data_IF_706369565255
#
_entry.id   IF_706369565255
#
_cell.length_a   1.000
_cell.length_b   1.000
_cell.length_c   1.000
_cell.angle_alpha   90.00
_cell.angle_beta   90.00
_cell.angle_gamma   90.00
#
_symmetry.space_group_name_H-M   'P 1'
#
loop_
_entity.id
_entity.type
_entity.pdbx_description
1 polymer ?
#
# COMPACT_ATOMS: atom_id res chain seq x y z
N UNK A 1 9.05 -9.95 20.88
CA UNK A 1 8.69 -8.70 19.50
C UNK A 1 6.76 -8.74 19.92
N UNK A 2 6.82 -7.43 20.15
CA UNK A 2 4.89 -7.66 20.25
C UNK A 2 4.53 -7.55 19.27
N UNK A 3 3.58 -8.35 19.19
CA UNK A 3 2.72 -9.26 17.84
C UNK A 3 2.26 -7.64 17.70
N UNK A 4 0.98 -7.53 18.62
CA UNK A 4 0.01 -5.84 18.13
C UNK A 4 0.82 -4.85 17.58
N UNK A 5 1.86 -4.50 18.57
CA UNK A 5 2.81 -3.10 17.67
C UNK A 5 3.10 -3.59 16.24
N UNK A 6 3.33 -4.85 16.09
CA UNK A 6 3.67 -5.54 14.44
C UNK A 6 2.84 -5.07 13.60
N UNK A 7 1.52 -5.66 13.93
CA UNK A 7 0.10 -5.73 13.25
C UNK A 7 0.16 -4.16 13.16
N UNK A 8 -0.07 -3.56 14.06
CA UNK A 8 -0.03 -2.08 14.07
C UNK A 8 0.50 -1.23 12.79
N UNK A 9 1.94 -1.85 12.74
CA UNK A 9 2.73 -1.30 12.22
C UNK A 9 2.76 -1.65 10.74
N UNK A 10 2.32 -2.93 10.71
CA UNK A 10 2.09 -3.51 9.42
C UNK A 10 0.84 -3.15 8.42
N UNK A 11 -0.38 -2.12 9.55
CA UNK A 11 -1.30 -1.87 8.83
C UNK A 11 -1.25 -0.51 8.05
N UNK A 12 -0.35 0.46 9.21
CA UNK A 12 -0.19 1.82 8.34
C UNK A 12 1.32 1.47 7.43
N UNK A 13 2.05 0.56 7.20
CA UNK A 13 2.57 0.17 6.30
C UNK A 13 1.82 0.35 4.99
N UNK A 14 0.83 -0.51 4.96
CA UNK A 14 -0.18 -0.75 4.56
C UNK A 14 -0.83 0.15 3.72
N UNK A 15 -1.43 1.37 4.57
CA UNK A 15 -2.16 2.31 3.71
C UNK A 15 -1.23 3.08 3.45
N UNK A 16 0.12 3.19 3.85
CA UNK A 16 1.27 4.13 2.99
C UNK A 16 1.64 3.57 1.77
N UNK A 17 1.63 2.44 1.84
CA UNK A 17 2.55 1.97 -0.04
C UNK A 17 0.86 2.06 -0.57
N UNK A 18 -0.06 1.84 -0.16
CA UNK A 18 -1.36 2.09 -0.78
C UNK A 18 -1.73 3.46 -1.86
N UNK A 19 -1.46 4.35 -0.60
CA UNK A 19 -1.58 5.71 -1.05
C UNK A 19 -0.50 5.92 -2.12
N UNK A 20 0.92 6.06 -1.92
CA UNK A 20 1.76 6.31 -2.69
C UNK A 20 1.56 5.34 -4.02
N UNK A 21 1.09 4.03 -4.21
CA UNK A 21 0.34 3.27 -5.22
C UNK A 21 -0.57 4.18 -5.75
N UNK A 22 -1.38 4.58 -5.12
CA UNK A 22 -2.95 5.33 -5.76
C UNK A 22 -2.16 6.45 -6.64
N UNK A 23 -1.62 7.74 -5.67
CA UNK A 23 -1.24 8.56 -6.12
C UNK A 23 -0.03 8.76 -7.32
N UNK A 24 1.05 8.11 -7.27
CA UNK A 24 2.31 7.66 -7.56
C UNK A 24 2.53 6.94 -9.11
N UNK A 25 1.34 6.32 -9.73
CA UNK A 25 1.00 5.17 -10.75
C UNK A 25 2.49 5.11 -11.91
N UNK A 26 2.26 6.65 -12.26
CA UNK A 26 3.15 7.56 -13.01
C UNK A 26 4.77 6.82 -12.43
N UNK A 27 5.01 7.37 -11.13
CA UNK A 27 6.40 7.14 -11.29
C UNK A 27 6.78 5.93 -11.16
N UNK A 28 5.51 4.64 -10.71
CA UNK A 28 6.00 3.19 -11.13
C UNK A 28 6.25 2.42 -12.19
N UNK A 29 5.66 3.79 -13.22
CA UNK A 29 5.90 2.93 -14.64
C UNK A 29 7.20 4.25 -15.22
N UNK A 30 7.69 4.99 -14.59
CA UNK A 30 8.96 5.79 -14.45
C UNK A 30 10.04 4.81 -14.20
N UNK A 31 9.86 4.64 -12.90
CA UNK A 31 10.81 3.48 -12.94
C UNK A 31 11.38 2.04 -13.13
N UNK A 32 9.89 1.30 -13.48
CA UNK A 32 10.09 0.31 -14.46
C UNK A 32 10.85 0.31 -15.95
N UNK A 33 10.53 1.87 -16.52
CA UNK A 33 11.04 1.98 -18.06
C UNK A 33 12.41 2.28 -17.47
N UNK A 34 12.51 2.91 -16.48
CA UNK A 34 14.57 3.17 -16.15
C UNK A 34 15.17 2.14 -16.07
N UNK A 35 14.35 0.83 -15.29
CA UNK A 35 14.91 -0.25 -15.25
C UNK A 35 15.22 -1.20 -16.83
N UNK A 36 13.94 -1.53 -17.14
CA UNK A 36 14.12 -2.08 -18.34
C UNK A 36 14.96 -1.01 -19.95
N UNK A 37 14.89 0.09 -19.05
CA UNK A 37 15.62 1.36 -20.50
C UNK A 37 17.53 0.84 -20.39
N UNK A 38 17.87 0.35 -19.00
CA UNK A 38 18.95 -0.25 -18.55
C UNK A 38 19.43 -1.30 -19.52
N UNK A 39 18.43 -2.15 -20.06
CA UNK A 39 18.84 -3.60 -20.85
C UNK A 39 18.67 -3.28 -22.08
N UNK A 40 17.84 -2.16 -22.82
CA UNK A 40 16.84 -2.51 -23.92
C UNK A 40 17.10 -0.68 -25.04
N UNK A 41 17.36 -0.71 -25.76
CA UNK A 41 17.70 0.50 -26.29
C UNK A 41 16.22 1.47 -27.29
N UNK A 42 15.18 0.30 -26.71
CA UNK A 42 14.20 1.52 -27.00
C UNK A 42 12.81 1.41 -25.75
N UNK A 43 13.35 1.11 -24.51
CA UNK A 43 12.13 1.53 -23.43
C UNK A 43 11.69 2.81 -23.57
N UNK A 44 12.14 3.62 -23.95
CA UNK A 44 11.67 5.29 -24.02
C UNK A 44 10.66 5.40 -24.87
N UNK A 45 10.25 4.28 -26.11
CA UNK A 45 8.95 4.39 -26.29
C UNK A 45 7.95 3.84 -25.71
N UNK A 46 8.18 3.13 -24.60
CA UNK A 46 7.36 2.60 -23.37
C UNK A 46 6.16 3.36 -22.72
N UNK A 47 5.11 3.81 -23.21
CA UNK A 47 3.94 4.68 -22.46
C UNK A 47 2.92 3.35 -21.54
N UNK A 48 3.09 3.98 -20.62
CA UNK A 48 2.26 3.05 -20.02
C UNK A 48 0.45 2.99 -20.29
N UNK A 49 0.25 1.96 -20.41
CA UNK A 49 -1.15 2.17 -21.09
C UNK A 49 -2.11 2.82 -20.36
N UNK A 50 -3.36 2.98 -20.61
CA UNK A 50 -4.03 4.12 -19.52
C UNK A 50 -5.07 3.13 -18.96
N UNK A 51 -5.12 1.67 -19.27
CA UNK A 51 -5.68 0.70 -18.19
C UNK A 51 -4.96 0.23 -17.39
N UNK A 52 -3.79 0.22 -17.87
CA UNK A 52 -2.96 -0.17 -16.35
C UNK A 52 -2.73 0.72 -15.28
N UNK A 53 -2.79 1.84 -15.57
CA UNK A 53 -2.34 3.16 -14.57
C UNK A 53 -3.99 2.91 -13.81
N UNK A 54 -4.93 2.91 -14.26
CA UNK A 54 -6.24 2.70 -14.09
C UNK A 54 -6.14 1.46 -12.79
N UNK A 55 -6.05 0.31 -13.06
CA UNK A 55 -5.55 -0.70 -12.25
C UNK A 55 -4.84 -0.38 -11.21
N UNK A 56 -3.43 -0.21 -11.61
CA UNK A 56 -2.69 0.27 -10.42
C UNK A 56 -2.90 1.01 -9.42
N UNK A 57 -3.79 2.05 -9.74
CA UNK A 57 -4.64 3.14 -8.85
C UNK A 57 -5.62 2.38 -8.10
N UNK A 58 -6.32 1.46 -8.92
CA UNK A 58 -7.71 0.92 -7.54
C UNK A 58 -6.76 -0.59 -6.54
N UNK A 59 -6.16 -0.68 -6.83
CA UNK A 59 -5.16 -1.97 -6.41
C UNK A 59 -4.37 -0.71 -5.28
N UNK A 60 -3.34 0.24 -5.18
CA UNK A 60 -3.25 1.55 -4.22
C UNK A 60 -4.40 1.56 -3.74
N UNK A 61 -5.33 2.16 -4.22
CA UNK A 61 -6.75 1.58 -2.83
C UNK A 61 -7.43 0.77 -2.06
N UNK A 62 -7.41 0.12 -2.97
CA UNK A 62 -7.86 -1.37 -2.01
C UNK A 62 -7.14 -1.79 -0.70
N UNK A 63 -5.90 -1.64 -0.83
CA UNK A 63 -4.48 -2.03 -0.45
C UNK A 63 -4.65 -0.96 0.70
N UNK A 64 -4.85 0.70 0.42
CA UNK A 64 -4.75 1.32 1.44
C UNK A 64 -6.20 0.99 2.60
N UNK A 65 -7.34 0.89 1.86
CA UNK A 65 -8.63 0.07 2.43
C UNK A 65 -8.34 -0.80 3.33
N UNK A 66 -7.60 -1.88 2.82
CA UNK A 66 -7.40 -3.06 3.76
C UNK A 66 -6.82 -2.51 4.81
N UNK A 67 -5.85 -1.85 4.84
CA UNK A 67 -4.69 -1.61 5.79
C UNK A 67 -5.48 -0.61 6.99
N UNK A 68 -6.86 0.49 6.63
CA UNK A 68 -7.35 1.64 7.59
C UNK A 68 -8.04 0.12 8.30
N UNK A 69 -8.56 -0.77 7.54
CA UNK A 69 -9.80 -1.91 8.07
C UNK A 69 -9.00 -2.93 9.27
N UNK A 70 -7.72 -3.35 8.80
CA UNK A 70 -6.49 -3.84 9.56
C UNK A 70 -6.32 -2.95 11.05
N UNK A 71 -6.05 -1.82 10.44
CA UNK A 71 -5.75 -0.94 11.86
C UNK A 71 -6.82 -0.31 13.21
N UNK A 72 -8.02 -0.23 12.32
CA UNK A 72 -9.42 -0.36 12.94
C UNK A 72 -9.53 -1.60 13.91
N UNK A 73 -9.50 -2.44 13.55
CA UNK A 73 -9.08 -3.92 14.33
C UNK A 73 -8.74 -3.49 15.42
N UNK A 74 -7.37 -3.62 15.10
CA UNK A 74 -6.45 -3.61 16.53
C UNK A 74 -6.95 -2.47 17.44
N UNK A 75 -7.28 -1.01 17.23
CA UNK A 75 -8.01 -0.41 18.34
C UNK A 75 -9.10 -1.00 18.90
N UNK A 76 -9.93 -1.41 18.00
CA UNK A 76 -10.98 -2.24 19.02
C UNK A 76 -11.08 -3.17 19.70
N UNK A 77 -9.64 -4.05 19.59
CA UNK A 77 -9.15 -5.21 20.37
C UNK A 77 -8.83 -4.44 21.67
N UNK A 78 -7.50 -3.56 21.82
CA UNK A 78 -6.91 -2.69 22.38
C UNK A 78 -7.89 -2.21 23.31
N UNK A 79 -9.21 -1.92 23.11
CA UNK A 79 -9.94 -1.75 23.42
C UNK A 79 -10.72 -2.02 24.30
N UNK A 80 -11.08 -3.38 24.01
CA UNK A 80 -11.69 -4.51 24.59
C UNK A 80 -11.00 -4.99 25.47
N UNK A 81 -9.77 -5.36 25.49
CA UNK A 81 -8.99 -6.04 26.56
C UNK A 81 -8.70 -5.07 27.41
N UNK A 82 -9.19 -3.60 27.63
CA UNK A 82 -8.80 -2.86 28.53
C UNK A 82 -9.66 -2.52 29.62
N UNK A 83 -11.07 -2.67 28.73
CA UNK A 83 -11.91 -2.93 29.65
C UNK A 83 -12.44 -4.52 30.74
N UNK A 84 -11.73 -5.77 29.85
CA UNK A 84 -11.83 -6.42 30.71
C UNK A 84 -10.89 -6.74 31.72
N UNK A 85 -9.91 -5.98 31.94
CA UNK A 85 -8.74 -6.17 32.93
C UNK A 85 -9.35 -5.06 34.43
N UNK A 86 -10.48 -4.09 33.90
CA UNK A 86 -10.87 -3.55 35.33
C UNK A 86 -12.07 -4.03 36.03
N UNK A 87 -12.57 -5.13 35.50
CA UNK A 87 -13.56 -6.19 36.16
C UNK A 87 -13.29 -7.04 36.95
#
# INVERSE_FOLDING_TARGET
>A
MDTDRCRKAGSLIAIGQGIVTALAPGLSAKLTKKLVGKNFENADALAAKPGYIRQTRAAGIGLAAAGVAGYVMEVVADETASDESDE
#
